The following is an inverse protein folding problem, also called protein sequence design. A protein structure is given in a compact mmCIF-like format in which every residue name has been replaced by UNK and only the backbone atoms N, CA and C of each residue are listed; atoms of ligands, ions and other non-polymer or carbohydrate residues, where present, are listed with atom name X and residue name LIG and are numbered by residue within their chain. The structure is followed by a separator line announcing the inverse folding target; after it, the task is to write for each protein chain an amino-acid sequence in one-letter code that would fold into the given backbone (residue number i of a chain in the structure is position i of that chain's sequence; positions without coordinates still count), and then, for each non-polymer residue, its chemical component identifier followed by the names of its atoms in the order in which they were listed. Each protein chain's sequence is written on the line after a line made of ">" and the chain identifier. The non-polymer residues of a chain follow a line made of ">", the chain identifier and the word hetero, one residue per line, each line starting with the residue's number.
data_IF_178902968813
#
_entry.id   IF_178902968813
#
_cell.length_a   1.000
_cell.length_b   1.000
_cell.length_c   1.000
_cell.angle_alpha   90.00
_cell.angle_beta   90.00
_cell.angle_gamma   90.00
#
_symmetry.space_group_name_H-M   'P 1'
#
loop_
_entity.id
_entity.type
_entity.pdbx_description
1 polymer ?
#
# COMPACT_ATOMS: atom_id res chain seq x y z
N UNK A 1 10.67 -62.60 22.56
CA UNK A 1 10.20 -61.46 22.10
C UNK A 1 11.81 -61.25 21.47
N UNK A 2 11.32 -61.33 19.70
CA UNK A 2 12.66 -60.97 19.35
C UNK A 2 13.19 -59.56 19.09
N UNK A 3 14.33 -58.55 19.55
CA UNK A 3 14.97 -57.39 19.69
C UNK A 3 14.82 -56.99 18.48
N UNK A 4 15.49 -57.88 17.83
CA UNK A 4 15.62 -57.16 16.10
C UNK A 4 14.47 -56.68 15.53
N UNK A 5 12.98 -57.53 15.69
CA UNK A 5 11.64 -57.23 15.11
C UNK A 5 11.37 -55.71 15.85
N UNK A 6 11.26 -55.54 16.84
CA UNK A 6 11.05 -54.69 17.63
C UNK A 6 12.29 -53.13 17.50
N UNK A 7 13.13 -52.88 16.91
CA UNK A 7 14.15 -52.08 16.08
C UNK A 7 13.28 -51.51 15.25
N UNK A 8 12.92 -52.70 14.14
CA UNK A 8 12.69 -52.42 12.87
C UNK A 8 11.49 -51.59 12.99
N UNK A 9 10.37 -52.51 13.49
CA UNK A 9 8.99 -51.00 14.12
C UNK A 9 9.13 -50.21 14.10
N UNK A 10 9.99 -49.72 15.18
CA UNK A 10 10.41 -48.16 16.01
C UNK A 10 10.93 -47.56 14.34
N UNK A 11 12.11 -48.11 14.21
CA UNK A 11 12.65 -47.11 12.79
C UNK A 11 11.63 -46.79 11.29
N UNK A 12 10.53 -47.75 11.62
CA UNK A 12 9.33 -47.45 10.34
C UNK A 12 7.96 -46.59 10.56
N UNK A 13 8.38 -46.32 12.06
CA UNK A 13 7.11 -45.62 12.99
C UNK A 13 7.91 -44.28 12.59
N UNK A 14 9.37 -44.55 13.08
CA UNK A 14 9.94 -42.57 13.01
C UNK A 14 9.94 -42.09 11.71
N UNK A 15 10.50 -43.02 10.64
CA UNK A 15 10.32 -42.83 9.17
C UNK A 15 9.05 -42.41 8.51
N UNK A 16 8.13 -42.85 9.32
CA UNK A 16 6.69 -42.50 8.99
C UNK A 16 6.59 -41.54 9.57
N UNK A 17 6.53 -41.37 10.77
CA UNK A 17 6.53 -39.68 11.25
C UNK A 17 7.14 -38.56 10.78
N UNK A 18 8.44 -38.89 10.71
CA UNK A 18 9.10 -37.42 9.66
C UNK A 18 9.02 -37.74 8.18
N UNK A 19 8.02 -38.54 7.72
CA UNK A 19 7.38 -38.21 6.33
C UNK A 19 5.78 -37.31 6.09
N UNK A 20 5.39 -37.98 7.29
CA UNK A 20 3.82 -37.12 7.84
C UNK A 20 4.00 -35.63 7.44
N UNK A 21 4.84 -35.38 8.49
CA UNK A 21 5.56 -34.04 8.73
C UNK A 21 5.79 -33.08 7.77
N UNK A 22 6.71 -34.16 7.51
CA UNK A 22 7.61 -33.08 5.75
C UNK A 22 6.60 -32.92 5.20
N UNK A 23 5.42 -33.97 4.93
CA UNK A 23 4.07 -33.48 3.62
C UNK A 23 2.88 -32.79 4.65
N UNK A 24 2.77 -32.34 5.78
CA UNK A 24 2.29 -31.89 6.20
C UNK A 24 2.58 -30.48 6.49
N UNK A 25 4.18 -30.04 6.57
CA UNK A 25 4.58 -28.75 6.15
C UNK A 25 4.46 -28.32 4.89
N UNK A 26 4.35 -29.18 3.81
CA UNK A 26 4.82 -28.65 2.46
C UNK A 26 3.25 -28.94 2.00
N UNK A 27 2.22 -28.68 2.49
CA UNK A 27 0.69 -28.30 2.03
C UNK A 27 0.60 -27.14 3.28
N UNK A 28 1.14 -26.97 4.07
CA UNK A 28 0.77 -26.38 4.89
C UNK A 28 1.51 -24.56 4.70
N UNK A 29 2.86 -24.91 4.06
CA UNK A 29 3.55 -23.75 3.79
C UNK A 29 2.50 -22.59 2.61
N UNK A 30 2.20 -23.70 1.54
CA UNK A 30 1.56 -22.86 0.25
C UNK A 30 0.14 -22.22 0.83
N UNK A 31 -0.55 -22.98 1.68
CA UNK A 31 -2.15 -22.45 1.81
C UNK A 31 -1.54 -21.13 2.76
N UNK A 32 -0.81 -21.15 4.14
CA UNK A 32 -0.45 -19.64 4.66
C UNK A 32 0.10 -18.73 3.76
N UNK A 33 1.22 -19.18 3.21
CA UNK A 33 1.80 -17.72 1.68
C UNK A 33 0.39 -17.26 0.78
N UNK A 34 -0.75 -17.97 0.12
CA UNK A 34 -1.74 -17.70 -0.50
C UNK A 34 -2.57 -16.43 0.14
N UNK A 35 -2.71 -17.40 1.61
CA UNK A 35 -3.95 -15.90 2.42
C UNK A 35 -2.66 -14.71 2.85
N UNK A 36 -1.59 -14.66 2.83
CA UNK A 36 -1.29 -13.58 3.46
C UNK A 36 -0.82 -12.74 1.96
N UNK A 37 -0.47 -13.55 0.56
CA UNK A 37 -0.40 -12.46 -0.78
C UNK A 37 -2.27 -11.91 -0.48
N UNK A 38 -3.18 -12.81 -0.71
CA UNK A 38 -4.62 -11.78 -0.80
C UNK A 38 -4.70 -11.05 -0.08
N UNK A 39 -4.52 -11.28 1.05
CA UNK A 39 -4.69 -10.06 2.03
C UNK A 39 -3.43 -8.72 1.61
N UNK A 40 -2.47 -9.05 1.55
CA UNK A 40 -1.48 -8.25 1.19
C UNK A 40 -1.42 -7.31 -0.23
N UNK A 41 -2.46 -8.01 -0.95
CA UNK A 41 -3.10 -7.58 -2.63
C UNK A 41 -4.37 -6.56 -2.27
N UNK A 42 -5.45 -7.29 -0.95
CA UNK A 42 -6.16 -6.10 -0.69
C UNK A 42 -5.70 -5.11 -0.41
N UNK A 43 -5.03 -5.13 0.95
CA UNK A 43 -4.69 -3.65 1.49
C UNK A 43 -4.05 -2.86 0.44
N UNK A 44 -2.90 -3.57 -0.48
CA UNK A 44 -2.61 -2.62 -1.68
C UNK A 44 -3.36 -2.05 -2.31
N UNK A 45 -4.73 -2.72 -2.60
CA UNK A 45 -5.73 -2.39 -3.73
C UNK A 45 -6.92 -0.87 -3.15
N UNK A 46 -6.66 -1.19 -1.31
CA UNK A 46 -7.12 -0.50 -1.03
C UNK A 46 -6.25 1.33 -1.07
N UNK A 47 -4.79 1.11 -0.57
CA UNK A 47 -4.01 2.18 -0.69
C UNK A 47 -4.27 2.98 -1.77
N UNK A 48 -3.65 1.92 -2.96
CA UNK A 48 -3.82 2.68 -4.21
C UNK A 48 -5.35 3.05 -4.60
N UNK A 49 -6.47 2.53 -4.10
CA UNK A 49 -7.84 3.26 -4.38
C UNK A 49 -7.91 4.43 -3.48
N UNK A 50 -7.11 4.52 -2.26
CA UNK A 50 -7.07 6.10 -2.03
C UNK A 50 -6.70 7.08 -2.85
N UNK A 51 -4.93 7.01 -3.24
CA UNK A 51 -4.35 7.97 -4.11
C UNK A 51 -5.33 8.43 -4.95
N UNK A 52 -5.71 7.07 -6.02
CA UNK A 52 -6.64 7.56 -7.25
C UNK A 52 -7.96 7.59 -7.10
N UNK A 53 -8.76 7.90 -6.11
CA UNK A 53 -10.08 8.39 -5.77
C UNK A 53 -10.04 9.63 -5.23
N UNK A 54 -8.84 10.17 -4.43
CA UNK A 54 -8.70 11.34 -4.10
C UNK A 54 -8.50 12.06 -5.55
N UNK A 55 -7.36 11.73 -6.45
CA UNK A 55 -7.04 12.18 -7.54
C UNK A 55 -8.43 12.21 -8.60
N UNK A 56 -9.02 11.39 -8.71
CA UNK A 56 -9.98 11.47 -9.88
C UNK A 56 -11.38 12.51 -9.21
N UNK A 57 -11.73 12.63 -8.09
CA UNK A 57 -12.11 13.11 -7.44
C UNK A 57 -12.12 14.70 -7.11
N UNK A 58 -11.28 14.94 -7.02
CA UNK A 58 -10.24 16.38 -6.46
C UNK A 58 -10.07 17.34 -7.41
N UNK A 59 -9.18 16.39 -8.17
CA UNK A 59 -7.88 17.22 -9.74
C UNK A 59 -9.37 18.16 -10.42
N UNK A 60 -10.28 17.55 -10.71
CA UNK A 60 -11.51 18.13 -11.77
C UNK A 60 -12.41 19.34 -11.19
N UNK A 61 -12.41 19.25 -9.64
CA UNK A 61 -13.48 19.95 -9.17
C UNK A 61 -12.71 20.92 -8.11
N UNK A 62 -11.71 20.71 -7.78
CA UNK A 62 -10.65 21.93 -7.21
C UNK A 62 -10.51 23.06 -7.87
N UNK A 63 -10.75 23.13 -9.21
CA UNK A 63 -11.29 24.21 -9.97
C UNK A 63 -12.21 25.71 -9.76
N UNK A 64 -13.39 24.78 -9.44
CA UNK A 64 -14.31 25.14 -9.34
C UNK A 64 -14.97 26.01 -7.73
N UNK A 65 -13.70 25.79 -7.12
CA UNK A 65 -13.88 26.18 -5.58
C UNK A 65 -13.31 27.26 -5.26
N UNK A 66 -14.17 28.35 -4.36
CA UNK A 66 -13.65 29.37 -3.69
C UNK A 66 -12.69 28.96 -2.94
N UNK A 67 -11.44 29.95 -2.65
CA UNK A 67 -10.53 29.61 -1.66
C UNK A 67 -10.65 28.79 -0.34
N UNK A 68 -11.75 29.87 0.13
CA UNK A 68 -12.46 29.00 1.72
C UNK A 68 -13.21 27.85 1.55
N UNK A 69 -14.02 27.47 0.38
CA UNK A 69 -14.38 25.91 0.35
C UNK A 69 -13.54 24.87 0.09
N UNK A 70 -11.76 25.35 -0.62
CA UNK A 70 -10.94 24.64 -0.77
C UNK A 70 -10.30 24.08 0.24
N UNK A 71 -9.85 24.98 0.97
CA UNK A 71 -9.84 24.66 2.86
C UNK A 71 -10.94 23.99 3.35
N UNK A 72 -11.94 24.48 3.45
CA UNK A 72 -13.01 23.60 4.35
C UNK A 72 -13.17 22.13 3.92
N UNK A 73 -13.15 21.98 2.78
CA UNK A 73 -13.39 20.82 2.38
C UNK A 73 -11.79 19.74 2.23
N UNK A 74 -10.94 20.25 1.65
CA UNK A 74 -9.27 19.92 2.04
C UNK A 74 -9.03 19.07 3.19
N UNK A 75 -9.61 20.44 4.11
CA UNK A 75 -8.82 20.09 5.83
C UNK A 75 -9.76 18.68 6.53
N UNK A 76 -11.35 18.90 5.71
CA UNK A 76 -12.14 17.51 5.96
C UNK A 76 -11.41 16.20 5.23
N UNK A 77 -11.55 16.39 4.08
CA UNK A 77 -10.79 14.94 3.65
C UNK A 77 -9.03 14.49 4.11
N UNK A 78 -8.71 15.45 4.50
CA UNK A 78 -7.30 15.07 4.90
C UNK A 78 -7.40 14.56 6.48
N UNK A 79 -8.49 14.84 6.94
CA UNK A 79 -8.53 14.37 8.71
C UNK A 79 -9.20 13.12 8.10
N UNK A 80 -10.16 12.93 7.28
CA UNK A 80 -11.24 11.27 6.84
C UNK A 80 -10.03 10.36 6.38
N UNK A 81 -9.03 11.26 5.49
CA UNK A 81 -8.03 9.83 4.93
C UNK A 81 -6.96 9.63 6.03
N UNK A 82 -6.61 10.80 6.64
CA UNK A 82 -5.34 10.64 7.38
C UNK A 82 -5.43 9.34 8.59
N UNK A 83 -6.68 8.79 9.09
CA UNK A 83 -6.71 8.25 10.06
C UNK A 83 -6.92 6.59 9.72
N UNK A 84 -7.67 6.47 8.39
CA UNK A 84 -7.49 4.82 8.04
C UNK A 84 -6.03 4.49 7.41
N UNK A 85 -5.49 5.43 6.97
CA UNK A 85 -3.90 5.55 5.96
C UNK A 85 -3.10 5.41 7.20
N UNK A 86 -3.28 5.58 8.36
CA UNK A 86 -2.27 5.61 9.28
C UNK A 86 -2.52 3.96 9.80
N UNK A 87 -3.41 3.08 10.01
CA UNK A 87 -3.91 1.75 9.98
C UNK A 87 -3.11 1.02 8.36
N UNK A 88 -3.26 1.38 7.99
CA UNK A 88 -3.41 0.26 6.29
C UNK A 88 -2.29 0.65 6.34
N UNK A 89 -1.40 1.49 5.47
CA UNK A 89 -0.47 1.69 4.99
C UNK A 89 0.99 0.59 5.97
N UNK A 90 0.70 0.85 7.37
CA UNK A 90 1.93 -0.29 8.02
C UNK A 90 1.11 -1.60 7.96
N UNK A 91 0.29 -2.11 7.81
CA UNK A 91 -0.34 -3.10 8.04
C UNK A 91 -0.13 -3.60 6.62
N UNK A 92 0.12 -2.72 5.29
CA UNK A 92 0.29 -3.55 4.05
C UNK A 92 2.07 -3.64 3.95
N UNK A 93 2.59 -2.64 4.71
CA UNK A 93 3.79 -3.37 4.80
C UNK A 93 4.33 -4.59 5.56
N UNK A 94 3.41 -4.27 6.62
CA UNK A 94 3.79 -5.57 7.41
C UNK A 94 3.19 -7.07 6.62
N UNK A 95 2.48 -6.98 5.91
CA UNK A 95 1.74 -8.11 5.44
C UNK A 95 2.77 -8.37 3.66
N UNK A 96 3.35 -7.23 3.48
CA UNK A 96 4.40 -7.54 2.45
C UNK A 96 5.65 -8.27 2.65
N UNK A 97 5.70 -7.37 3.78
CA UNK A 97 7.14 -8.18 4.32
C UNK A 97 6.78 -9.54 5.35
N UNK A 98 6.07 -10.02 5.55
CA UNK A 98 5.66 -11.37 5.63
C UNK A 98 5.72 -12.56 4.78
N UNK A 99 5.20 -12.01 3.28
CA UNK A 99 4.68 -12.73 2.00
C UNK A 99 6.04 -12.66 1.87
N UNK A 100 6.94 -11.97 1.27
CA UNK A 100 8.63 -11.75 1.07
C UNK A 100 9.63 -12.67 1.97
N UNK A 101 9.34 -13.08 3.42
CA UNK A 101 9.65 -13.63 4.31
C UNK A 101 9.60 -15.26 4.10
N UNK A 102 8.43 -15.70 3.96
CA UNK A 102 7.61 -16.86 3.58
C UNK A 102 8.10 -17.51 2.11
N UNK A 103 7.79 -16.35 1.13
CA UNK A 103 8.10 -17.01 -0.26
C UNK A 103 9.73 -17.00 -0.40
N UNK A 104 10.71 -16.75 0.23
CA UNK A 104 12.26 -16.91 0.43
C UNK A 104 12.42 -18.64 -0.23
N UNK A 105 11.55 -19.61 0.29
CA UNK A 105 11.49 -20.96 0.72
C UNK A 105 11.44 -21.59 -0.44
N UNK A 106 9.89 -21.04 -0.89
CA UNK A 106 9.43 -21.69 -1.71
C UNK A 106 9.65 -21.65 -3.37
N UNK A 107 9.76 -20.16 -3.63
CA UNK A 107 10.06 -19.84 -5.16
C UNK A 107 10.69 -18.86 -5.33
N UNK A 108 11.93 -18.88 -6.32
CA UNK A 108 13.10 -17.70 -6.29
C UNK A 108 12.14 -16.39 -7.22
N UNK A 109 11.81 -16.63 -8.55
CA UNK A 109 10.83 -15.91 -9.06
C UNK A 109 10.29 -14.90 -8.25
N UNK A 110 9.01 -15.87 -7.74
CA UNK A 110 8.12 -14.88 -6.88
C UNK A 110 8.87 -14.11 -5.35
N UNK A 111 9.72 -14.42 -4.52
CA UNK A 111 10.91 -13.59 -4.34
C UNK A 111 11.16 -12.45 -4.52
N UNK A 112 11.33 -12.59 -5.69
CA UNK A 112 12.08 -10.98 -6.00
C UNK A 112 11.02 -10.23 -6.83
N UNK A 113 9.60 -10.45 -7.16
CA UNK A 113 8.42 -9.75 -7.35
C UNK A 113 7.53 -8.81 -6.34
N UNK A 114 8.00 -9.68 -4.85
CA UNK A 114 7.67 -9.22 -3.83
C UNK A 114 8.52 -8.26 -2.93
N UNK A 115 9.79 -8.88 -3.16
CA UNK A 115 10.98 -7.63 -3.09
C UNK A 115 10.76 -6.24 -4.08
N UNK A 116 10.61 -6.41 -4.97
CA UNK A 116 9.97 -5.35 -5.71
C UNK A 116 9.34 -4.14 -5.25
N UNK A 117 7.71 -5.09 -5.40
CA UNK A 117 6.75 -4.51 -4.73
C UNK A 117 6.66 -3.89 -3.62
N UNK A 118 7.66 -4.51 -2.43
CA UNK A 118 7.44 -3.97 -0.93
C UNK A 118 8.69 -2.39 -1.29
N UNK A 119 9.38 -2.50 -2.11
CA UNK A 119 10.47 -1.53 -2.07
C UNK A 119 9.55 -0.30 -2.90
N UNK A 120 9.08 -0.51 -3.71
CA UNK A 120 7.81 0.64 -4.34
C UNK A 120 6.80 0.87 -3.68
N UNK A 121 6.54 0.19 -2.82
CA UNK A 121 5.42 1.14 -1.32
C UNK A 121 6.51 1.26 -0.44
N UNK A 122 7.65 1.20 -0.23
CA UNK A 122 8.30 1.81 0.77
C UNK A 122 8.87 3.22 -0.06
N UNK A 123 9.22 3.57 -1.27
CA UNK A 123 9.02 4.34 -2.20
C UNK A 123 8.20 5.48 -1.94
N UNK A 124 6.53 4.66 -2.06
CA UNK A 124 5.63 5.41 -2.07
C UNK A 124 5.45 6.15 -0.89
N UNK A 125 5.52 5.43 0.46
CA UNK A 125 5.49 5.74 2.35
C UNK A 125 6.78 6.86 1.98
N UNK A 126 7.73 6.85 1.52
CA UNK A 126 8.76 7.74 1.31
C UNK A 126 8.53 9.50 0.79
N UNK A 127 7.73 9.53 -0.34
CA UNK A 127 6.78 10.46 -1.07
C UNK A 127 5.88 10.74 0.10
N UNK A 128 5.25 10.11 0.36
CA UNK A 128 3.88 10.74 1.33
C UNK A 128 4.14 11.47 2.18
N UNK A 129 5.03 10.66 3.43
CA UNK A 129 5.53 11.27 4.29
C UNK A 129 6.34 12.84 3.87
N UNK A 130 7.31 12.25 2.96
CA UNK A 130 8.28 13.51 2.67
C UNK A 130 7.89 14.38 2.42
N UNK A 131 6.73 14.42 1.34
CA UNK A 131 6.24 15.41 0.68
C UNK A 131 4.54 15.75 0.64
N UNK A 132 3.62 14.70 0.93
CA UNK A 132 2.55 14.96 1.08
C UNK A 132 2.00 15.97 2.50
N UNK A 133 2.54 14.88 3.43
CA UNK A 133 2.03 15.35 4.89
C UNK A 133 3.14 16.52 5.12
N UNK A 134 3.75 17.04 4.72
CA UNK A 134 4.21 18.86 4.90
C UNK A 134 3.74 19.90 4.21
N UNK A 135 2.80 19.53 3.23
CA UNK A 135 2.17 20.34 2.53
C UNK A 135 0.28 19.65 3.21
N UNK A 136 0.03 18.94 3.72
CA UNK A 136 -1.41 18.90 4.28
C UNK A 136 -0.93 19.75 5.36
N UNK A 137 0.21 19.66 6.51
CA UNK A 137 0.44 20.43 7.97
C UNK A 137 0.19 21.92 7.18
N UNK A 138 0.89 21.89 5.89
CA UNK A 138 1.15 23.64 6.20
C UNK A 138 -0.63 23.91 5.27
N UNK A 139 -1.31 23.29 4.60
CA UNK A 139 -3.08 23.54 4.65
C UNK A 139 -3.72 23.81 5.38
N UNK A 140 -3.48 22.77 6.42
CA UNK A 140 -4.15 22.57 7.94
C UNK A 140 -3.93 24.24 8.56
N UNK A 141 -2.26 24.58 9.05
CA UNK A 141 -2.20 26.10 9.07
C UNK A 141 -3.05 26.92 8.53
N UNK A 142 -3.84 27.11 7.42
CA UNK A 142 -4.29 28.02 6.88
C UNK A 142 -5.41 28.43 7.17
N UNK A 143 -5.75 29.98 6.88
CA UNK A 143 -7.05 30.38 7.69
C UNK A 143 -7.75 31.45 6.48
N UNK A 144 -8.86 31.20 6.44
CA UNK A 144 -9.72 32.82 5.32
C UNK A 144 -8.77 33.58 5.35
N UNK A 145 -8.18 34.11 6.68
CA UNK A 145 -7.30 35.53 6.45
C UNK A 145 -6.38 35.39 6.31
N UNK A 146 -5.31 33.71 5.71
CA UNK A 146 -3.96 33.92 6.05
C UNK A 146 -3.70 33.08 4.53
N UNK A 147 -4.95 32.85 3.55
CA UNK A 147 -4.06 32.31 2.34
C UNK A 147 -3.39 32.98 1.61
N UNK A 148 -2.57 32.63 1.52
CA UNK A 148 -1.54 33.25 0.03
C UNK A 148 -2.35 33.77 -1.23
N UNK A 149 -2.46 34.96 -1.06
CA UNK A 149 -2.71 36.07 -2.38
C UNK A 149 -2.70 34.92 -3.81
N UNK A 150 -1.99 34.40 -3.80
CA UNK A 150 -1.22 33.29 -5.03
C UNK A 150 -1.53 32.27 -5.18
N UNK A 151 -2.37 31.40 -4.13
CA UNK A 151 -3.08 30.29 -4.02
C UNK A 151 -3.14 29.63 -5.44
N UNK A 152 -3.65 30.51 -6.00
CA UNK A 152 -4.07 29.78 -7.61
C UNK A 152 -2.87 29.58 -8.66
N UNK A 153 -1.71 30.34 -8.42
CA UNK A 153 -0.54 30.07 -8.91
C UNK A 153 0.45 28.64 -8.83
N UNK A 154 -0.04 28.52 -7.11
CA UNK A 154 0.39 27.32 -6.64
C UNK A 154 -0.13 25.67 -7.06
N UNK A 155 -1.35 26.11 -6.93
CA UNK A 155 -2.32 25.03 -7.72
C UNK A 155 -2.29 24.52 -9.12
N UNK A 156 -1.64 25.98 -9.96
CA UNK A 156 -1.62 25.69 -11.40
C UNK A 156 -0.26 25.04 -11.64
N UNK A 157 0.62 24.99 -10.47
CA UNK A 157 1.72 24.42 -10.70
C UNK A 157 1.96 23.22 -10.06
N UNK A 158 0.94 23.08 -9.48
CA UNK A 158 0.46 21.42 -8.98
C UNK A 158 0.00 20.46 -10.08
N UNK A 159 -0.79 21.53 -10.78
CA UNK A 159 -1.64 20.34 -12.33
C UNK A 159 -0.60 19.97 -13.35
N UNK A 160 0.38 20.94 -13.33
CA UNK A 160 1.97 20.57 -14.47
C UNK A 160 2.20 19.64 -14.31
N UNK A 161 2.70 19.29 -12.97
CA UNK A 161 3.36 18.13 -12.09
C UNK A 161 3.05 17.19 -12.32
N UNK A 162 1.51 16.96 -12.74
CA UNK A 162 0.60 15.70 -12.83
C UNK A 162 -0.09 15.88 -14.42
N UNK A 163 0.97 15.94 -15.68
CA UNK A 163 0.78 15.68 -16.88
C UNK A 163 0.08 15.25 -18.17
N UNK A 164 -0.12 13.93 -17.54
CA UNK A 164 -0.37 12.52 -17.92
C UNK A 164 -1.86 12.27 -18.13
N UNK A 165 -2.64 13.06 -17.26
CA UNK A 165 -3.97 12.68 -17.36
C UNK A 165 -5.02 13.82 -17.63
N UNK A 166 -4.60 14.76 -16.95
CA UNK A 166 -5.60 16.33 -17.48
C UNK A 166 -4.87 16.37 -19.27
N UNK A 167 -4.20 16.49 -20.03
CA UNK A 167 -4.02 16.55 -21.02
C UNK A 167 -4.39 15.68 -22.14
N UNK A 168 -4.65 14.42 -21.61
CA UNK A 168 -5.93 13.51 -22.67
C UNK A 168 -6.81 14.26 -22.76
N UNK A 169 -7.59 14.73 -22.00
CA UNK A 169 -9.10 15.43 -22.08
C UNK A 169 -9.45 16.96 -22.47
N UNK A 170 -8.68 17.42 -22.80
CA UNK A 170 -9.07 18.75 -24.22
C UNK A 170 -9.31 19.93 -23.43
N UNK A 171 -9.12 19.80 -22.05
CA UNK A 171 -9.51 21.21 -20.99
C UNK A 171 -7.89 21.72 -21.69
N UNK A 172 -8.14 22.12 -22.18
CA UNK A 172 -6.75 23.63 -22.70
C UNK A 172 -6.92 24.60 -21.50
N UNK A 173 -5.79 24.39 -20.44
CA UNK A 173 -6.06 25.33 -19.76
C UNK A 173 -6.04 26.78 -20.76
N UNK A 174 -6.84 27.42 -20.86
CA UNK A 174 -6.89 28.55 -21.47
C UNK A 174 -8.30 29.31 -21.61
N UNK A 175 -8.82 30.79 -20.99
CA UNK A 175 -9.57 31.20 -21.14
C UNK A 175 -9.85 32.22 -19.84
#
# INVERSE_FOLDING_TARGET
>A
MDPLNFRDKVAERITRAQNLDVVCKSFALPMKLKVVEFSALILAALVMGVFWGTWFTLTRSIHDFSAAEFIHIGKTIIANVAVPMSIIMPATLLLMLIAMWLSRRENRPSFYLYSISFLLMIVTLVITVGVEVPIDNKIKSWTEATIPANWESLRHTWDELHPCFLRCTGKTVGG
#
